data_IF_812945094294
#
_entry.id   IF_812945094294
#
_cell.length_a   1.000
_cell.length_b   1.000
_cell.length_c   1.000
_cell.angle_alpha   90.00
_cell.angle_beta   90.00
_cell.angle_gamma   90.00
#
_symmetry.space_group_name_H-M   'P 1'
#
loop_
_entity.id
_entity.type
_entity.pdbx_description
1 polymer ?
#
# COMPACT_ATOMS: atom_id res chain seq x y z
N UNK A 1 -17.60 1.30 3.83
CA UNK A 1 -18.15 2.06 2.74
C UNK A 1 -19.71 2.30 2.70
N UNK A 2 -20.23 1.44 3.02
CA UNK A 2 -22.09 1.27 2.84
C UNK A 2 -22.55 2.48 4.08
N UNK A 3 -21.73 2.00 5.13
CA UNK A 3 -23.08 3.31 6.28
C UNK A 3 -21.94 4.64 6.01
N UNK A 4 -20.63 4.85 5.24
CA UNK A 4 -20.26 6.34 5.08
C UNK A 4 -20.88 6.73 3.73
N UNK A 5 -21.81 6.23 2.97
CA UNK A 5 -22.15 6.47 1.72
C UNK A 5 -21.07 6.56 0.49
N UNK A 6 -20.47 5.26 0.74
CA UNK A 6 -19.08 5.48 -0.26
C UNK A 6 -19.25 4.66 -1.28
N UNK A 7 -19.09 5.09 -2.88
CA UNK A 7 -19.63 4.01 -4.18
C UNK A 7 -17.89 3.75 -3.64
N UNK A 8 -18.05 2.36 -5.08
CA UNK A 8 -16.68 1.39 -5.31
C UNK A 8 -17.10 2.09 -6.52
N UNK A 9 -15.65 2.67 -6.23
CA UNK A 9 -14.36 3.37 -7.70
C UNK A 9 -13.54 2.46 -6.97
N UNK A 10 -12.60 2.76 -8.61
CA UNK A 10 -10.86 2.71 -8.84
C UNK A 10 -10.22 3.24 -7.78
N UNK A 11 -10.48 4.49 -6.97
CA UNK A 11 -9.68 4.62 -5.60
C UNK A 11 -9.87 3.54 -4.29
N UNK A 12 -11.21 3.33 -4.34
CA UNK A 12 -11.79 2.48 -2.96
C UNK A 12 -11.09 1.33 -2.94
N UNK A 13 -10.67 0.88 -4.79
CA UNK A 13 -10.69 -0.76 -4.70
C UNK A 13 -9.12 -0.02 -5.04
N UNK A 14 -8.00 0.20 -5.54
CA UNK A 14 -6.75 0.81 -5.43
C UNK A 14 -6.51 1.09 -3.65
N UNK A 15 -7.33 1.69 -3.00
CA UNK A 15 -7.43 1.10 -1.02
C UNK A 15 -7.88 0.22 -0.53
N UNK A 16 -8.57 -0.68 -0.79
CA UNK A 16 -8.98 -1.84 -0.23
C UNK A 16 -6.92 -3.19 -1.31
N UNK A 17 -6.85 -2.81 -2.20
CA UNK A 17 -5.19 -3.60 -2.60
C UNK A 17 -3.90 -2.76 -1.57
N UNK A 18 -4.30 -2.13 -1.65
CA UNK A 18 -3.53 -1.44 -0.61
C UNK A 18 -3.52 -1.78 0.68
N UNK A 19 -4.85 -2.11 1.68
CA UNK A 19 -4.97 -2.31 2.64
C UNK A 19 -4.75 -3.91 2.94
N UNK A 20 -4.59 -5.17 1.98
CA UNK A 20 -4.42 -6.63 1.87
C UNK A 20 -3.09 -6.99 2.84
N UNK A 21 -2.18 -5.51 2.01
CA UNK A 21 -0.91 -5.30 2.52
C UNK A 21 -0.89 -5.35 4.56
N UNK A 22 -1.68 -4.39 4.83
CA UNK A 22 -1.35 -3.75 5.73
C UNK A 22 -2.12 -5.04 7.06
N UNK A 23 -3.44 -5.79 6.46
CA UNK A 23 -4.30 -6.53 7.02
C UNK A 23 -3.74 -7.62 7.54
N UNK A 24 -2.53 -7.67 6.59
CA UNK A 24 -1.31 -8.99 6.54
C UNK A 24 -0.35 -8.70 7.84
N UNK A 25 0.43 -7.95 7.66
CA UNK A 25 1.73 -7.08 8.66
C UNK A 25 0.95 -7.42 9.47
N UNK A 26 0.18 -7.00 10.27
CA UNK A 26 0.12 -6.64 11.75
C UNK A 26 -0.26 -8.32 12.78
N UNK A 27 -0.80 -9.50 11.69
CA UNK A 27 -1.23 -10.78 11.74
C UNK A 27 -0.34 -11.34 11.88
N UNK A 28 0.96 -11.45 10.92
CA UNK A 28 2.40 -11.90 10.67
C UNK A 28 3.31 -11.82 11.89
N UNK A 29 3.16 -10.21 12.43
CA UNK A 29 3.95 -9.81 13.54
C UNK A 29 3.53 -10.27 14.97
N UNK A 30 2.10 -10.63 15.40
CA UNK A 30 1.53 -11.52 16.21
C UNK A 30 1.80 -13.06 16.41
N UNK A 31 1.94 -13.25 15.21
CA UNK A 31 1.78 -14.88 14.87
C UNK A 31 3.58 -15.25 14.99
N UNK A 32 4.27 -14.24 14.31
CA UNK A 32 5.85 -14.18 14.45
C UNK A 32 6.56 -14.09 16.11
N UNK A 33 5.71 -13.80 16.79
CA UNK A 33 6.30 -13.08 17.99
C UNK A 33 5.44 -15.18 19.17
N UNK A 34 4.28 -15.01 18.77
CA UNK A 34 3.99 -16.86 18.86
C UNK A 34 4.63 -17.61 18.70
N UNK A 35 6.05 -17.82 17.52
CA UNK A 35 5.90 -18.65 16.98
C UNK A 35 7.35 -19.09 17.68
N UNK A 36 7.70 -17.96 17.64
CA UNK A 36 9.25 -18.00 18.35
C UNK A 36 8.95 -18.39 20.12
N UNK A 37 7.84 -17.96 20.67
CA UNK A 37 7.58 -18.55 22.31
C UNK A 37 7.57 -20.09 21.79
N UNK A 38 6.68 -20.09 21.26
CA UNK A 38 6.26 -21.77 21.18
C UNK A 38 7.62 -22.43 20.51
N UNK A 39 8.45 -22.27 19.68
CA UNK A 39 10.22 -22.60 19.58
C UNK A 39 10.71 -22.89 21.02
N UNK A 40 10.33 -21.45 21.78
CA UNK A 40 11.26 -21.54 23.36
C UNK A 40 10.54 -22.72 23.86
N UNK A 41 9.48 -23.62 23.64
CA UNK A 41 9.28 -24.44 24.27
C UNK A 41 7.73 -24.49 25.34
N UNK A 42 7.25 -23.25 25.17
CA UNK A 42 5.96 -22.77 25.39
C UNK A 42 4.69 -23.54 24.92
N UNK A 43 3.33 -23.64 26.09
CA UNK A 43 2.70 -24.36 25.62
C UNK A 43 1.94 -23.40 24.75
N UNK A 44 0.86 -23.87 23.73
CA UNK A 44 0.63 -23.08 22.65
C UNK A 44 -0.54 -21.61 23.14
N UNK A 45 -0.84 -22.20 23.64
CA UNK A 45 -1.83 -21.68 24.73
C UNK A 45 -1.05 -20.58 25.71
N UNK A 46 -0.32 -20.89 26.47
CA UNK A 46 0.60 -19.57 26.80
C UNK A 46 1.24 -18.79 25.99
N UNK A 47 1.84 -19.18 25.16
CA UNK A 47 3.43 -18.89 24.01
C UNK A 47 1.71 -17.98 23.03
N UNK A 48 0.65 -18.05 22.94
CA UNK A 48 -0.23 -16.93 22.30
C UNK A 48 -0.32 -16.05 23.13
N UNK A 49 -0.65 -15.75 24.46
CA UNK A 49 -1.42 -15.37 25.52
C UNK A 49 0.20 -14.40 25.58
N UNK A 50 1.56 -14.51 26.15
CA UNK A 50 2.22 -14.24 26.28
C UNK A 50 3.02 -13.14 25.39
N UNK A 51 3.06 -13.66 23.95
CA UNK A 51 3.10 -13.11 22.53
C UNK A 51 2.45 -12.05 22.23
N UNK A 52 1.15 -12.08 22.53
CA UNK A 52 0.35 -11.01 22.43
C UNK A 52 0.33 -9.58 22.97
N UNK A 53 0.93 -10.38 24.53
CA UNK A 53 0.86 -9.51 25.72
C UNK A 53 2.26 -8.09 25.38
N UNK A 54 2.92 -9.34 24.90
CA UNK A 54 4.20 -7.94 24.07
C UNK A 54 4.46 -7.48 22.88
N UNK A 55 3.82 -7.50 21.96
CA UNK A 55 3.66 -6.94 21.21
C UNK A 55 2.73 -6.35 20.66
N UNK A 56 1.27 -6.52 21.59
CA UNK A 56 0.13 -5.56 21.38
C UNK A 56 0.00 -4.01 21.42
N UNK A 57 0.48 -3.75 22.25
CA UNK A 57 0.96 -2.20 22.52
C UNK A 57 1.76 -1.89 20.81
N UNK A 58 2.65 -2.67 20.47
CA UNK A 58 3.44 -2.07 19.66
C UNK A 58 2.78 -2.10 18.13
N UNK A 59 2.04 -3.16 18.06
CA UNK A 59 1.46 -3.13 16.64
C UNK A 59 -0.06 -2.24 17.31
N UNK A 60 -0.48 -2.18 18.32
CA UNK A 60 -1.68 -0.85 18.57
C UNK A 60 -1.05 0.74 18.38
N UNK A 61 0.24 0.56 18.48
CA UNK A 61 0.80 2.00 18.50
C UNK A 61 1.30 2.46 16.99
N UNK A 62 1.37 1.35 16.04
CA UNK A 62 1.99 1.38 14.70
C UNK A 62 1.01 1.94 14.08
N UNK A 63 -0.57 0.80 14.10
CA UNK A 63 -1.51 1.11 13.00
C UNK A 63 -2.46 2.48 13.85
N UNK A 64 -2.13 2.88 14.65
CA UNK A 64 -2.74 4.33 15.32
C UNK A 64 -2.18 5.37 14.75
N UNK A 65 -0.72 5.57 14.78
CA UNK A 65 0.37 5.99 13.62
C UNK A 65 0.14 6.43 12.09
N UNK A 66 -0.23 4.91 11.46
CA UNK A 66 -0.63 4.29 10.43
C UNK A 66 -2.09 5.72 9.63
N UNK A 67 -3.04 5.27 11.16
CA UNK A 67 -4.05 6.18 10.54
C UNK A 67 -3.85 7.32 10.83
N UNK A 68 -3.37 7.63 11.53
CA UNK A 68 -2.84 9.29 11.76
C UNK A 68 -2.62 10.09 10.82
N UNK A 69 -1.39 9.50 10.11
CA UNK A 69 -0.83 9.61 8.61
C UNK A 69 -2.19 10.41 7.77
N UNK A 70 -3.26 9.37 7.85
CA UNK A 70 -3.98 9.90 6.53
C UNK A 70 -4.79 10.95 7.49
N UNK A 71 -5.02 11.66 8.68
CA UNK A 71 -5.94 12.19 9.05
C UNK A 71 -5.62 13.67 8.27
N UNK A 72 -4.46 14.57 7.78
CA UNK A 72 -4.50 15.37 7.17
C UNK A 72 -5.47 15.13 5.47
N UNK A 73 -5.52 14.20 4.99
CA UNK A 73 -6.36 13.80 3.65
C UNK A 73 -7.78 13.81 4.31
N UNK A 74 -8.25 13.83 5.41
CA UNK A 74 -9.53 13.83 5.41
C UNK A 74 -9.87 14.76 5.88
N UNK A 75 -9.27 16.28 6.12
CA UNK A 75 -9.25 17.49 6.25
C UNK A 75 -9.33 18.24 5.08
N UNK A 76 -8.94 17.69 3.78
CA UNK A 76 -8.49 18.07 2.77
C UNK A 76 -9.84 18.59 2.04
N UNK A 77 -10.03 20.42 1.75
CA UNK A 77 -11.23 20.41 1.05
C UNK A 77 -10.81 20.03 -0.49
N UNK A 78 -12.12 20.71 -1.33
CA UNK A 78 -12.25 20.81 -2.85
C UNK A 78 -12.36 18.87 -2.77
N UNK A 79 -12.72 19.48 -4.66
CA UNK A 79 -12.65 17.74 -5.50
C UNK A 79 -11.86 16.46 -5.63
N UNK A 80 -10.58 17.03 -5.67
CA UNK A 80 -9.44 16.20 -4.92
C UNK A 80 -9.39 15.49 -3.59
N UNK A 81 -10.09 16.27 -2.48
CA UNK A 81 -10.35 16.31 -1.44
C UNK A 81 -11.36 15.20 -1.17
N UNK A 82 -12.39 15.19 -1.66
CA UNK A 82 -13.61 14.24 -1.52
C UNK A 82 -12.55 12.72 -2.23
N UNK A 83 -12.11 12.60 -3.34
CA UNK A 83 -11.57 11.26 -3.87
C UNK A 83 -10.98 10.71 -2.98
N UNK A 84 -9.48 11.25 -2.04
CA UNK A 84 -8.83 11.00 -1.26
C UNK A 84 -9.79 10.88 0.07
N UNK A 85 -10.52 11.61 0.48
CA UNK A 85 -11.09 11.08 1.61
C UNK A 85 -11.80 9.67 1.82
N UNK A 86 -12.24 9.28 0.50
CA UNK A 86 -13.15 7.86 0.30
C UNK A 86 -11.70 7.06 0.01
N UNK A 87 -10.72 7.13 -0.31
CA UNK A 87 -9.21 6.31 -0.11
C UNK A 87 -8.73 5.96 1.02
N UNK A 88 -8.53 7.55 2.35
CA UNK A 88 -8.29 7.31 3.54
C UNK A 88 -9.31 7.04 4.58
N UNK A 89 -10.53 7.00 4.71
CA UNK A 89 -11.67 6.06 5.27
C UNK A 89 -11.35 4.52 5.18
N UNK A 90 -11.73 4.64 3.74
CA UNK A 90 -11.62 3.17 3.06
C UNK A 90 -10.56 2.17 3.91
N UNK A 91 -9.12 3.17 3.80
CA UNK A 91 -8.14 2.11 4.63
C UNK A 91 -7.80 2.34 5.90
N UNK A 92 -8.05 3.70 6.70
CA UNK A 92 -8.20 3.78 7.72
C UNK A 92 -9.25 2.70 8.55
N UNK A 93 -10.74 2.64 8.13
CA UNK A 93 -11.46 1.79 8.80
C UNK A 93 -10.84 -0.18 8.15
N UNK A 94 -10.68 -0.37 7.34
CA UNK A 94 -9.32 -1.65 6.31
C UNK A 94 -8.46 -1.78 8.08
N UNK A 95 -7.59 -1.25 8.31
CA UNK A 95 -6.52 -1.44 9.40
C UNK A 95 -6.92 -1.54 10.97
N UNK A 96 -8.19 -1.00 10.66
CA UNK A 96 -9.44 -0.74 12.52
C UNK A 96 -9.53 -2.23 12.28
N UNK A 97 -10.29 -2.78 10.99
CA UNK A 97 -10.50 -4.01 11.66
C UNK A 97 -9.41 -5.11 11.41
N UNK A 98 -8.14 -4.83 10.69
CA UNK A 98 -6.85 -5.82 10.57
C UNK A 98 -6.52 -5.65 12.50
N UNK A 99 -6.31 -4.37 12.80
CA UNK A 99 -6.51 -4.25 14.39
C UNK A 99 -6.99 -5.37 15.35
N UNK A 100 -7.77 -5.47 14.89
CA UNK A 100 -9.01 -5.73 15.77
C UNK A 100 -8.63 -7.40 15.68
N UNK A 101 -8.88 -7.92 14.42
CA UNK A 101 -8.62 -9.11 13.62
C UNK A 101 -7.21 -9.54 14.36
N UNK A 102 -6.18 -8.84 14.27
CA UNK A 102 -4.74 -9.56 14.15
C UNK A 102 -4.73 -9.65 16.21
N UNK A 103 -5.12 -9.12 16.92
CA UNK A 103 -5.07 -9.16 19.10
C UNK A 103 -6.12 -9.84 19.43
N UNK A 104 -7.11 -10.70 18.26
CA UNK A 104 -8.18 -10.78 19.09
C UNK A 104 -8.36 -12.91 17.94
N UNK A 105 -8.54 -12.62 16.97
CA UNK A 105 -8.45 -13.75 16.20
C UNK A 105 -7.44 -14.66 16.09
N UNK A 106 -6.39 -13.99 15.55
CA UNK A 106 -5.16 -14.55 15.40
C UNK A 106 -4.52 -15.27 16.45
N UNK A 107 -4.44 -14.56 17.91
CA UNK A 107 -4.13 -15.59 19.02
C UNK A 107 -5.18 -16.63 19.43
N UNK A 108 -6.18 -16.53 18.96
CA UNK A 108 -7.15 -17.63 19.48
C UNK A 108 -6.83 -18.86 18.39
N UNK A 109 -6.42 -18.49 16.83
CA UNK A 109 -6.59 -19.40 16.21
C UNK A 109 -4.81 -20.24 16.46
N UNK A 110 -4.39 -19.15 16.40
CA UNK A 110 -2.41 -19.86 17.06
C UNK A 110 -2.73 -20.66 18.22
N UNK A 111 -2.98 -20.27 19.39
CA UNK A 111 -3.81 -21.20 20.37
C UNK A 111 -4.43 -22.50 20.64
N UNK A 112 -5.24 -22.61 19.60
CA UNK A 112 -6.10 -23.45 18.86
C UNK A 112 -5.26 -24.80 18.04
N UNK A 113 -5.03 -24.50 16.71
CA UNK A 113 -4.68 -24.61 15.70
C UNK A 113 -2.70 -24.97 15.67
N UNK A 114 -2.21 -24.46 16.30
CA UNK A 114 -0.69 -24.05 16.45
C UNK A 114 -0.22 -25.40 17.48
N UNK A 115 0.48 -26.75 16.32
CA UNK A 115 0.59 -27.81 17.49
C UNK A 115 1.93 -27.10 17.96
N UNK A 116 2.20 -27.99 19.33
CA UNK A 116 3.54 -27.57 20.01
C UNK A 116 4.14 -28.99 19.28
N UNK A 117 5.02 -28.16 18.15
CA UNK A 117 6.50 -29.15 17.57
C UNK A 117 7.18 -29.29 18.60
N UNK A 118 7.79 -30.35 18.55
CA UNK A 118 8.66 -31.06 19.36
C UNK A 118 9.90 -30.33 19.15
N UNK A 119 10.72 -30.41 20.15
CA UNK A 119 12.11 -29.71 20.32
C UNK A 119 12.59 -29.84 18.94
N UNK A 120 12.83 -28.91 18.09
CA UNK A 120 13.32 -29.63 16.96
C UNK A 120 14.71 -29.20 16.75
N UNK A 121 15.24 -30.78 17.03
CA UNK A 121 16.78 -31.41 17.16
C UNK A 121 17.03 -30.47 15.57
N UNK A 122 17.82 -29.65 15.65
CA UNK A 122 18.45 -28.94 14.37
C UNK A 122 18.21 -30.25 13.03
N UNK A 123 16.99 -29.63 12.45
CA UNK A 123 17.05 -30.77 11.27
C UNK A 123 17.38 -30.19 10.10
N UNK A 124 19.26 -29.99 10.31
CA UNK A 124 19.76 -29.62 9.43
C UNK A 124 19.26 -28.60 8.32
N UNK A 125 20.11 -27.69 8.50
CA UNK A 125 19.45 -25.99 7.62
C UNK A 125 19.85 -26.38 5.86
N UNK A 126 19.08 -27.07 5.56
CA UNK A 126 19.39 -27.29 3.94
C UNK A 126 18.85 -26.57 2.90
N UNK A 127 20.06 -25.62 2.02
CA UNK A 127 20.10 -24.85 1.27
C UNK A 127 19.46 -23.15 1.80
N UNK A 128 18.02 -22.91 1.78
CA UNK A 128 17.77 -21.70 2.24
C UNK A 128 18.07 -20.96 3.59
N UNK A 129 17.96 -22.44 5.02
CA UNK A 129 18.21 -21.66 6.26
C UNK A 129 19.58 -21.13 6.12
N UNK A 130 20.39 -21.60 5.89
CA UNK A 130 22.35 -21.13 5.39
C UNK A 130 22.60 -19.97 5.25
N UNK A 131 21.53 -19.82 3.75
CA UNK A 131 21.26 -18.58 3.23
C UNK A 131 20.88 -17.76 4.25
N UNK A 132 20.16 -17.51 4.83
CA UNK A 132 19.07 -16.87 5.86
C UNK A 132 20.21 -16.56 7.11
N UNK A 133 21.02 -17.58 7.76
CA UNK A 133 21.58 -17.33 8.58
C UNK A 133 22.98 -16.79 7.65
N UNK A 134 23.44 -16.75 6.99
CA UNK A 134 24.83 -16.17 6.14
C UNK A 134 24.42 -14.33 6.38
N UNK A 135 23.05 -14.04 5.71
CA UNK A 135 22.19 -12.48 5.77
C UNK A 135 22.36 -11.88 6.82
N UNK A 136 21.94 -12.51 7.57
CA UNK A 136 21.72 -12.29 9.28
C UNK A 136 23.01 -12.06 9.89
N UNK A 137 24.26 -12.75 9.75
CA UNK A 137 25.34 -12.18 9.92
C UNK A 137 26.25 -11.00 9.51
N UNK A 138 25.88 -11.37 7.99
CA UNK A 138 26.34 -9.92 7.16
C UNK A 138 25.59 -8.93 7.45
N UNK A 139 24.23 -9.05 7.90
CA UNK A 139 23.77 -7.45 8.62
C UNK A 139 24.40 -7.47 9.83
N UNK A 140 24.50 -8.24 10.82
CA UNK A 140 25.41 -7.77 11.96
C UNK A 140 26.76 -7.00 11.66
N UNK A 141 27.45 -7.89 10.45
CA UNK A 141 28.41 -7.14 10.64
C UNK A 141 28.03 -5.99 9.98
N UNK A 142 28.16 -5.33 9.05
CA UNK A 142 27.59 -4.41 8.28
C UNK A 142 26.74 -3.15 9.29
N UNK A 143 25.97 -3.56 9.98
CA UNK A 143 25.84 -2.65 10.80
C UNK A 143 26.63 -1.76 12.03
N UNK A 144 27.29 -2.96 12.46
CA UNK A 144 28.41 -2.69 13.04
C UNK A 144 29.43 -1.59 12.84
N UNK A 145 29.94 -1.76 10.92
CA UNK A 145 30.42 -0.91 11.13
C UNK A 145 29.94 0.42 10.95
N UNK A 146 28.38 0.36 10.08
CA UNK A 146 27.31 1.25 10.36
C UNK A 146 27.63 2.29 11.42
N UNK A 147 27.41 1.60 12.52
CA UNK A 147 27.20 2.12 14.12
C UNK A 147 28.93 3.03 14.00
N UNK A 148 29.78 2.28 13.98
CA UNK A 148 31.30 2.50 14.33
C UNK A 148 31.89 3.81 13.55
N UNK A 149 30.97 4.09 11.98
CA UNK A 149 31.41 5.49 11.10
C UNK A 149 30.07 6.41 11.67
N UNK A 150 29.85 6.94 12.24
CA UNK A 150 28.42 7.23 12.61
C UNK A 150 28.86 9.26 11.99
N UNK A 151 30.12 9.54 11.86
CA UNK A 151 30.36 10.38 11.06
C UNK A 151 29.82 10.63 9.51
N UNK A 152 30.47 9.45 8.95
CA UNK A 152 30.42 9.39 7.49
C UNK A 152 28.45 8.42 7.22
N UNK A 153 28.27 8.13 8.12
CA UNK A 153 26.64 8.06 8.51
C UNK A 153 25.44 9.32 8.05
N UNK A 154 26.30 10.23 8.97
CA UNK A 154 25.50 11.73 8.99
C UNK A 154 25.84 12.15 7.76
N UNK A 155 26.95 12.24 7.01
CA UNK A 155 27.14 12.82 5.97
C UNK A 155 26.10 12.14 4.74
N UNK A 156 25.89 11.00 4.73
CA UNK A 156 25.16 10.21 3.75
C UNK A 156 24.01 10.21 3.93
N UNK A 157 23.55 10.53 4.90
CA UNK A 157 22.16 10.95 5.81
C UNK A 157 21.78 12.73 4.91
N UNK A 158 22.59 13.54 5.07
CA UNK A 158 22.28 15.08 5.14
C UNK A 158 22.72 14.77 3.10
N UNK A 159 23.11 14.00 2.85
CA UNK A 159 23.29 13.93 1.25
C UNK A 159 22.19 13.63 0.71
N UNK A 160 21.73 12.65 1.42
CA UNK A 160 19.94 11.57 0.82
C UNK A 160 18.89 12.68 1.03
N UNK A 161 19.44 13.44 1.80
CA UNK A 161 18.16 14.71 2.05
C UNK A 161 17.78 15.44 1.17
N UNK A 162 19.25 16.49 1.13
CA UNK A 162 19.47 17.18 0.22
C UNK A 162 19.05 16.50 -1.79
N UNK A 163 19.25 15.40 -1.92
CA UNK A 163 19.48 15.10 -3.30
C UNK A 163 17.69 14.75 -3.34
N UNK A 164 17.01 14.10 -2.23
CA UNK A 164 15.46 14.17 -2.12
C UNK A 164 14.87 15.25 -2.28
N UNK A 165 15.26 16.19 -1.88
CA UNK A 165 14.87 18.08 -2.06
C UNK A 165 15.22 17.92 -3.27
N UNK A 166 16.28 17.93 -3.86
CA UNK A 166 16.72 18.58 -5.15
C UNK A 166 15.48 17.62 -6.39
N UNK A 167 15.53 16.30 -6.21
CA UNK A 167 14.66 15.40 -7.02
C UNK A 167 12.83 16.01 -7.02
N UNK A 168 12.65 16.30 -5.51
CA UNK A 168 11.23 16.57 -5.69
C UNK A 168 10.97 18.19 -6.26
N UNK A 169 12.06 19.06 -6.12
CA UNK A 169 11.92 20.05 -7.54
C UNK A 169 12.00 19.92 -8.84
N UNK A 170 13.04 18.59 -9.02
CA UNK A 170 12.78 18.87 -10.54
C UNK A 170 11.82 17.98 -11.21
N UNK A 171 11.24 17.05 -10.39
CA UNK A 171 10.06 16.30 -11.27
C UNK A 171 8.85 17.34 -11.74
N UNK A 172 8.32 17.18 -12.52
CA UNK A 172 6.95 18.20 -13.19
C UNK A 172 5.90 17.86 -11.98
N UNK A 173 5.10 18.78 -11.80
CA UNK A 173 3.83 18.28 -11.31
C UNK A 173 2.68 18.06 -12.28
N UNK A 174 2.59 16.96 -12.38
CA UNK A 174 1.28 16.55 -13.20
C UNK A 174 0.43 16.27 -12.00
N UNK A 175 -1.01 16.89 -12.87
CA UNK A 175 -2.35 16.52 -11.52
C UNK A 175 -3.11 15.19 -11.84
N UNK A 176 -2.93 14.54 -13.32
CA UNK A 176 -3.36 13.35 -13.54
C UNK A 176 -2.46 13.04 -15.04
N UNK A 177 -1.99 11.84 -15.14
CA UNK A 177 -2.13 11.00 -16.27
C UNK A 177 -3.62 11.07 -17.59
N UNK A 178 -3.23 11.79 -18.38
CA UNK A 178 -4.25 11.46 -19.53
C UNK A 178 -4.39 9.91 -19.42
N UNK A 179 -5.78 9.11 -19.69
CA UNK A 179 -6.08 7.98 -19.23
C UNK A 179 -6.84 7.82 -20.75
N UNK A 180 -6.56 6.90 -21.99
CA UNK A 180 -7.49 6.50 -22.84
C UNK A 180 -8.59 5.78 -22.20
N UNK A 181 -9.36 6.63 -22.66
CA UNK A 181 -10.88 6.14 -22.46
C UNK A 181 -11.74 5.50 -24.11
N UNK A 182 -10.95 5.10 -24.39
CA UNK A 182 -11.15 4.93 -25.55
C UNK A 182 -12.17 5.84 -26.44
N UNK A 183 -12.42 7.37 -25.87
CA UNK A 183 -13.21 8.38 -26.55
C UNK A 183 -12.09 9.17 -27.27
N UNK A 184 -12.24 9.63 -28.58
CA UNK A 184 -11.68 10.78 -29.18
C UNK A 184 -12.87 11.76 -29.53
N UNK A 185 -12.34 12.71 -28.77
CA UNK A 185 -13.47 14.18 -28.61
C UNK A 185 -13.11 15.12 -29.69
N UNK A 186 -13.53 15.54 -30.95
CA UNK A 186 -13.51 16.43 -32.10
C UNK A 186 -14.33 17.34 -32.46
N UNK A 187 -14.11 18.69 -32.38
CA UNK A 187 -14.91 19.60 -32.87
C UNK A 187 -14.42 20.04 -34.51
N UNK A 188 -15.29 20.63 -34.96
CA UNK A 188 -14.79 21.31 -36.42
C UNK A 188 -15.60 23.04 -36.05
N UNK A 189 -14.68 23.73 -36.69
CA UNK A 189 -14.48 25.03 -36.34
C UNK A 189 -15.05 25.61 -37.95
N UNK A 190 -15.93 26.56 -38.17
CA UNK A 190 -16.09 26.64 -39.67
C UNK A 190 -16.64 28.53 -39.51
N UNK A 191 -16.54 29.37 -40.77
CA UNK A 191 -16.41 30.44 -40.72
C UNK A 191 -17.96 31.16 -40.07
N UNK A 192 -18.50 32.14 -39.62
CA UNK A 192 -19.80 32.28 -39.32
C UNK A 192 -20.69 32.66 -40.08
N UNK A 193 -19.92 32.78 -41.48
CA UNK A 193 -20.89 32.85 -42.68
C UNK A 193 -21.85 31.53 -42.98
N UNK A 194 -20.83 30.86 -43.26
CA UNK A 194 -21.00 29.02 -43.73
C UNK A 194 -23.30 29.08 -43.11
N UNK A 195 -23.57 28.48 -44.83
CA UNK A 195 -24.61 27.87 -43.98
C UNK A 195 -24.96 26.30 -43.78
N UNK A 196 -25.93 26.21 -43.02
CA UNK A 196 -26.43 24.81 -42.26
C UNK A 196 -25.87 23.33 -43.25
N UNK A 197 -26.27 23.82 -44.49
CA UNK A 197 -26.07 22.67 -45.27
C UNK A 197 -24.68 22.06 -45.76
N UNK A 198 -24.18 23.09 -45.59
CA UNK A 198 -22.35 23.15 -46.32
C UNK A 198 -21.70 22.69 -44.78
N UNK A 199 -22.32 23.04 -43.65
CA UNK A 199 -21.02 22.69 -42.10
C UNK A 199 -21.83 21.33 -42.38
N UNK A 200 -22.74 20.69 -42.37
CA UNK A 200 -23.24 19.56 -42.77
C UNK A 200 -22.19 18.51 -43.47
N UNK A 201 -22.15 19.15 -44.76
CA UNK A 201 -21.09 18.67 -46.14
C UNK A 201 -19.57 18.54 -45.34
N UNK A 202 -18.99 19.57 -44.92
CA UNK A 202 -17.61 19.37 -44.08
C UNK A 202 -17.96 18.22 -43.37
N UNK A 203 -18.75 18.27 -42.00
CA UNK A 203 -18.98 17.01 -41.31
C UNK A 203 -18.80 15.70 -41.55
N UNK A 204 -19.67 15.68 -42.51
CA UNK A 204 -19.69 14.48 -43.44
C UNK A 204 -18.22 14.00 -43.61
N UNK A 205 -17.53 14.80 -44.67
CA UNK A 205 -16.08 14.70 -45.25
C UNK A 205 -15.52 14.34 -43.77
N UNK A 206 -15.33 15.28 -43.28
CA UNK A 206 -14.59 14.75 -42.18
C UNK A 206 -14.88 13.72 -41.05
N UNK A 207 -15.98 12.98 -41.59
CA UNK A 207 -15.99 11.63 -40.55
C UNK A 207 -15.54 10.06 -41.40
N UNK A 208 -15.80 10.43 -42.71
CA UNK A 208 -15.60 9.52 -43.88
C UNK A 208 -13.97 8.61 -43.40
N UNK A 209 -12.82 9.53 -43.28
CA UNK A 209 -11.55 8.70 -42.54
C UNK A 209 -11.91 7.70 -41.46
N UNK A 210 -12.24 8.50 -40.13
CA UNK A 210 -12.44 7.82 -39.19
C UNK A 210 -13.56 6.81 -39.00
N UNK A 211 -14.17 6.74 -39.74
CA UNK A 211 -15.25 5.17 -39.98
C UNK A 211 -13.93 4.14 -40.80
N UNK A 212 -13.48 4.81 -41.49
CA UNK A 212 -12.46 3.88 -42.08
C UNK A 212 -11.38 2.79 -41.42
N UNK A 213 -11.36 3.32 -39.85
CA UNK A 213 -10.41 2.91 -38.80
C UNK A 213 -10.74 1.92 -37.84
N UNK A 214 -9.89 0.61 -37.83
CA UNK A 214 -10.54 -0.65 -36.92
C UNK A 214 -11.05 -0.36 -35.97
N UNK A 215 -9.92 1.10 -35.56
CA UNK A 215 -10.37 1.24 -33.79
C UNK A 215 -11.38 2.24 -33.43
N UNK A 216 -12.23 2.29 -34.43
CA UNK A 216 -13.05 3.61 -33.83
C UNK A 216 -14.40 2.86 -34.15
N UNK A 217 -15.13 2.65 -33.18
CA UNK A 217 -16.56 1.92 -32.85
C UNK A 217 -17.38 3.13 -32.88
N UNK A 218 -18.47 3.35 -34.00
CA UNK A 218 -18.84 4.19 -34.27
C UNK A 218 -20.77 4.71 -33.03
#
# INVERSE_FOLDING_TARGET
MYLCGFSLNNLSLMALTIATGFVVDDAIVVLENIARHLEAGMKPLQAALQGTREVGFTVLSMSLSLVAVFLPLLLMGGLPGRLLREFAVTLSVAIGISLLVSLTLTPMMCGWMLKASKPREQKRLRGFGRMLVALQQGYGKSLKWVLNHTRLVGVVLLGTIALNIWLYISIPKTFFPEQDTGVLMGGIQADQSISFQAMRGKLQDFRLPFSQCRQVVG
#
